data_IF_447296652555
#
_entry.id   IF_447296652555
#
_cell.length_a   1.000
_cell.length_b   1.000
_cell.length_c   1.000
_cell.angle_alpha   90.00
_cell.angle_beta   90.00
_cell.angle_gamma   90.00
#
_symmetry.space_group_name_H-M   'P 1'
#
loop_
_entity.id
_entity.type
_entity.pdbx_description
1 polymer ?
#
# COMPACT_ATOMS: atom_id res chain seq x y z
N UNK A 1 4.66 9.33 21.98
CA UNK A 1 5.04 7.87 22.87
C UNK A 1 3.92 6.99 23.18
N UNK A 2 2.29 7.31 22.65
CA UNK A 2 0.96 6.48 22.38
C UNK A 2 1.05 5.90 21.13
N UNK A 3 1.59 6.33 20.06
CA UNK A 3 1.59 5.94 18.89
C UNK A 3 2.32 4.87 18.15
N UNK A 4 3.96 4.36 19.60
CA UNK A 4 4.38 2.98 18.86
C UNK A 4 3.58 2.01 19.85
N UNK A 5 2.45 2.21 20.56
CA UNK A 5 1.47 1.16 21.63
C UNK A 5 0.36 0.47 20.76
N UNK A 6 -0.03 1.42 19.59
CA UNK A 6 -1.06 1.02 18.86
C UNK A 6 -0.45 -0.03 17.89
N UNK A 7 1.01 0.36 17.30
CA UNK A 7 1.07 -0.75 16.19
C UNK A 7 1.55 -2.11 16.90
N UNK A 8 2.09 -1.99 18.23
CA UNK A 8 2.13 -3.03 19.01
C UNK A 8 1.20 -3.94 19.13
N UNK A 9 0.23 -2.84 19.56
CA UNK A 9 -1.29 -3.94 19.96
C UNK A 9 -1.44 -4.80 19.06
N UNK A 10 -1.78 -4.10 17.63
CA UNK A 10 -2.46 -4.49 16.62
C UNK A 10 -1.62 -5.69 15.94
N UNK A 11 -0.09 -5.63 15.92
CA UNK A 11 0.54 -7.16 15.58
C UNK A 11 0.24 -8.26 16.72
N UNK A 12 0.09 -7.90 17.86
CA UNK A 12 -0.31 -8.30 19.52
C UNK A 12 -1.34 -9.63 19.17
N UNK A 13 -2.79 -8.60 18.42
CA UNK A 13 -4.30 -9.36 18.68
C UNK A 13 -4.10 -10.10 17.72
N UNK A 14 -3.15 -9.60 16.36
CA UNK A 14 -3.66 -10.79 15.32
C UNK A 14 -2.66 -12.25 15.32
N UNK A 15 -1.76 -12.10 16.53
CA UNK A 15 -0.82 -13.44 16.76
C UNK A 15 -1.64 -13.89 18.15
N UNK A 16 -2.59 -13.63 18.76
CA UNK A 16 -3.07 -14.37 19.53
C UNK A 16 -4.39 -15.01 19.14
N UNK A 17 -5.01 -14.98 17.89
CA UNK A 17 -5.97 -15.97 17.03
C UNK A 17 -5.77 -16.97 16.61
N UNK A 18 -4.47 -17.18 16.33
CA UNK A 18 -4.09 -17.99 15.15
C UNK A 18 -3.15 -19.64 15.85
N UNK A 19 -3.43 -19.53 17.33
CA UNK A 19 -3.24 -20.82 18.39
C UNK A 19 -4.35 -21.89 18.08
N UNK A 20 -4.32 -22.29 16.67
CA UNK A 20 -5.66 -23.27 16.26
C UNK A 20 -4.21 -24.59 15.90
N UNK A 21 -4.07 -25.57 16.86
CA UNK A 21 -2.99 -26.78 16.47
C UNK A 21 -3.22 -27.78 15.28
N UNK A 22 -2.73 -27.44 14.37
CA UNK A 22 -2.63 -28.61 12.76
C UNK A 22 -1.60 -29.69 13.38
N UNK A 23 -1.52 -30.72 13.66
CA UNK A 23 -0.63 -32.01 13.76
C UNK A 23 -0.31 -32.29 12.24
N UNK A 24 1.00 -32.12 11.60
CA UNK A 24 1.72 -32.59 10.53
C UNK A 24 1.89 -34.02 10.52
N UNK A 25 1.86 -35.02 10.23
CA UNK A 25 1.89 -36.45 10.27
C UNK A 25 3.85 -36.43 9.54
N UNK A 26 4.30 -37.21 9.94
CA UNK A 26 5.77 -37.54 9.95
C UNK A 26 5.89 -38.70 8.65
N UNK A 27 6.39 -38.72 7.55
CA UNK A 27 6.78 -38.83 6.78
C UNK A 27 8.24 -39.71 6.46
N UNK A 28 9.02 -40.92 6.43
CA UNK A 28 10.41 -41.57 7.07
C UNK A 28 10.99 -41.26 5.66
N UNK A 29 12.26 -41.69 5.96
CA UNK A 29 13.73 -42.05 5.12
C UNK A 29 13.72 -42.22 3.83
N UNK A 30 14.28 -42.02 3.38
CA UNK A 30 15.03 -42.75 2.27
C UNK A 30 16.82 -42.49 1.50
N UNK A 31 17.40 -42.48 2.58
CA UNK A 31 19.12 -42.40 2.15
C UNK A 31 19.70 -42.81 1.04
N UNK A 32 20.28 -41.87 -0.14
CA UNK A 32 21.27 -41.98 -0.85
C UNK A 32 22.32 -40.85 -0.50
N UNK A 33 23.62 -41.29 -0.06
CA UNK A 33 24.81 -40.97 0.14
C UNK A 33 25.18 -39.93 -1.44
N UNK A 34 25.50 -38.71 -1.01
CA UNK A 34 26.77 -38.12 -2.23
C UNK A 34 27.05 -37.21 -1.47
N UNK A 35 28.61 -36.47 -1.23
CA UNK A 35 29.02 -35.70 -0.35
C UNK A 35 28.69 -34.45 -0.85
N UNK A 36 27.72 -33.80 0.42
CA UNK A 36 27.19 -32.49 0.88
C UNK A 36 27.30 -32.43 2.17
N UNK A 37 27.62 -31.05 2.46
CA UNK A 37 27.91 -30.45 3.90
C UNK A 37 26.76 -30.24 4.39
N UNK A 38 26.43 -31.05 4.97
CA UNK A 38 24.78 -31.31 6.10
C UNK A 38 24.79 -30.34 6.85
N UNK A 39 24.17 -29.58 7.26
CA UNK A 39 24.02 -28.62 8.86
C UNK A 39 24.13 -29.50 9.36
N UNK A 40 25.17 -29.01 10.27
CA UNK A 40 25.73 -30.10 11.85
C UNK A 40 24.39 -30.15 12.75
N UNK A 41 24.29 -31.49 13.07
CA UNK A 41 23.42 -31.37 14.62
C UNK A 41 23.65 -30.83 15.70
N UNK A 42 22.66 -30.03 15.91
CA UNK A 42 22.99 -29.77 17.47
C UNK A 42 23.88 -30.96 18.56
N UNK A 43 24.95 -31.37 18.78
CA UNK A 43 24.87 -32.16 20.07
C UNK A 43 24.75 -31.16 21.49
N UNK A 44 23.77 -31.63 22.39
CA UNK A 44 23.89 -31.09 23.46
C UNK A 44 25.10 -31.84 24.36
N UNK A 45 26.40 -30.62 24.91
CA UNK A 45 27.11 -31.40 25.35
C UNK A 45 26.99 -31.89 26.95
N UNK A 46 27.68 -32.74 27.16
CA UNK A 46 27.73 -33.31 28.38
C UNK A 46 29.24 -33.22 28.68
N UNK A 47 29.84 -32.34 29.69
CA UNK A 47 31.38 -32.41 30.09
C UNK A 47 32.13 -32.60 29.24
N UNK A 48 32.64 -31.09 28.55
CA UNK A 48 33.87 -31.32 27.89
C UNK A 48 34.28 -30.12 27.03
N UNK A 49 35.63 -29.96 27.15
CA UNK A 49 35.96 -29.05 26.20
C UNK A 49 35.78 -29.12 24.85
N UNK A 50 35.01 -28.57 23.91
CA UNK A 50 34.57 -28.75 22.55
C UNK A 50 35.98 -28.08 21.99
N UNK A 51 37.07 -28.63 21.79
CA UNK A 51 37.71 -27.79 20.92
C UNK A 51 36.48 -27.64 19.10
N UNK A 52 36.15 -26.61 18.79
CA UNK A 52 35.47 -26.33 17.41
C UNK A 52 36.48 -26.56 16.81
N UNK A 53 36.82 -27.22 16.00
CA UNK A 53 37.13 -27.44 14.13
C UNK A 53 36.79 -26.10 13.55
N UNK A 54 37.78 -25.76 13.11
CA UNK A 54 37.46 -24.13 12.51
C UNK A 54 36.83 -24.24 11.52
N UNK A 55 35.44 -23.87 11.20
CA UNK A 55 34.47 -24.46 10.35
C UNK A 55 34.50 -23.06 9.19
N UNK A 56 35.46 -23.56 8.05
CA UNK A 56 34.99 -22.26 7.34
C UNK A 56 33.78 -21.63 7.30
N UNK A 57 34.15 -20.71 7.57
CA UNK A 57 32.86 -19.53 7.67
C UNK A 57 32.38 -18.73 6.09
N UNK A 58 30.90 -18.89 5.91
CA UNK A 58 30.59 -18.79 4.24
C UNK A 58 29.50 -19.48 4.43
N UNK A 59 28.68 -19.31 3.09
CA UNK A 59 27.75 -19.37 2.38
C UNK A 59 28.23 -20.88 2.03
N UNK A 60 26.65 -22.04 2.27
CA UNK A 60 27.11 -23.40 1.98
C UNK A 60 25.28 -23.64 1.51
N UNK A 61 25.20 -24.78 0.76
CA UNK A 61 23.77 -25.09 0.38
C UNK A 61 23.87 -26.51 0.05
N UNK A 62 22.76 -27.28 0.24
CA UNK A 62 21.83 -28.48 0.16
C UNK A 62 20.83 -28.69 -0.45
N UNK A 63 20.45 -29.72 -0.57
CA UNK A 63 19.16 -29.59 -1.78
C UNK A 63 17.73 -28.90 -0.91
N UNK A 64 18.11 -28.40 0.65
CA UNK A 64 16.97 -28.01 1.05
C UNK A 64 16.95 -26.48 0.88
N UNK A 65 18.20 -25.78 0.45
CA UNK A 65 18.57 -24.03 0.31
C UNK A 65 20.11 -24.22 0.85
N UNK A 66 20.36 -22.56 0.87
CA UNK A 66 21.46 -22.18 1.37
C UNK A 66 21.75 -21.62 2.80
N UNK A 67 22.55 -21.54 3.44
CA UNK A 67 22.41 -21.15 4.55
C UNK A 67 24.20 -20.25 4.93
N UNK A 68 24.07 -19.55 6.00
CA UNK A 68 25.28 -18.80 6.60
C UNK A 68 26.21 -19.90 7.79
N UNK A 69 27.32 -20.22 7.59
CA UNK A 69 27.55 -20.95 8.49
C UNK A 69 28.60 -20.19 9.22
N UNK A 70 28.69 -19.82 10.40
CA UNK A 70 29.87 -19.05 11.07
C UNK A 70 30.80 -20.08 11.42
N UNK A 71 32.17 -19.16 11.61
CA UNK A 71 33.46 -20.06 12.04
C UNK A 71 33.38 -20.68 12.77
N UNK A 72 32.99 -20.35 13.97
CA UNK A 72 32.57 -21.40 15.39
C UNK A 72 31.52 -22.66 15.08
N UNK A 73 31.30 -22.68 13.70
CA UNK A 73 30.01 -23.90 13.61
C UNK A 73 28.57 -23.47 13.71
N UNK A 74 28.21 -22.58 14.36
CA UNK A 74 26.61 -21.90 14.53
C UNK A 74 26.39 -21.22 13.30
N UNK A 75 25.13 -21.12 13.14
CA UNK A 75 24.06 -20.80 11.90
C UNK A 75 23.14 -20.21 12.46
N UNK A 76 22.93 -18.84 11.85
CA UNK A 76 21.26 -18.24 12.49
C UNK A 76 19.99 -18.85 11.58
N UNK A 77 19.11 -18.68 13.19
CA UNK A 77 17.71 -19.43 12.50
C UNK A 77 16.44 -18.38 13.03
N UNK A 78 15.44 -17.81 12.20
CA UNK A 78 14.69 -16.92 12.69
C UNK A 78 14.59 -15.43 13.37
N UNK A 79 15.99 -14.90 11.80
CA UNK A 79 16.52 -14.05 12.29
C UNK A 79 16.99 -13.22 11.21
N UNK A 80 16.88 -11.78 11.25
CA UNK A 80 17.51 -11.36 10.23
C UNK A 80 19.31 -11.24 10.57
N UNK A 81 20.57 -11.41 9.79
CA UNK A 81 21.91 -10.69 9.89
C UNK A 81 22.11 -10.58 8.61
N UNK A 82 23.31 -9.06 9.13
CA UNK A 82 23.93 -8.80 7.71
C UNK A 82 25.07 -9.39 7.60
N UNK A 83 25.40 -9.30 6.51
CA UNK A 83 26.74 -10.60 5.82
C UNK A 83 27.11 -9.82 4.59
N UNK A 84 28.12 -9.72 4.52
CA UNK A 84 28.82 -8.99 3.25
C UNK A 84 28.37 -7.13 3.30
N UNK A 85 27.71 -6.48 4.04
CA UNK A 85 26.70 -5.80 4.19
C UNK A 85 25.27 -5.24 3.31
N UNK A 86 25.03 -6.51 3.11
CA UNK A 86 23.28 -6.87 2.91
C UNK A 86 22.61 -7.70 3.90
N UNK A 87 21.48 -7.43 4.10
CA UNK A 87 20.63 -8.42 4.95
C UNK A 87 19.91 -9.52 4.27
N UNK A 88 19.97 -10.53 5.57
CA UNK A 88 19.64 -12.29 4.89
C UNK A 88 18.48 -12.85 6.39
N UNK A 89 17.61 -13.04 5.80
CA UNK A 89 16.44 -13.74 6.56
C UNK A 89 16.60 -15.14 6.62
N UNK A 90 16.60 -15.75 7.68
CA UNK A 90 16.93 -17.33 8.02
C UNK A 90 15.63 -17.42 8.59
N UNK A 91 15.13 -18.42 7.94
CA UNK A 91 13.89 -18.92 8.67
C UNK A 91 14.40 -20.36 9.88
N UNK A 92 13.78 -20.85 10.74
CA UNK A 92 13.35 -21.61 11.37
C UNK A 92 14.69 -22.80 11.71
N UNK A 93 14.66 -23.28 10.42
CA UNK A 93 15.72 -24.41 10.07
C UNK A 93 17.12 -23.73 9.75
N UNK A 94 17.10 -22.08 9.36
CA UNK A 94 18.64 -21.88 9.63
C UNK A 94 18.82 -21.45 7.85
N UNK A 95 17.59 -21.68 7.21
CA UNK A 95 17.87 -21.42 5.82
C UNK A 95 17.84 -20.14 5.46
N UNK A 96 18.51 -19.46 4.41
CA UNK A 96 18.40 -18.45 3.67
C UNK A 96 16.39 -18.32 3.40
N UNK A 97 16.21 -17.20 3.36
CA UNK A 97 14.70 -17.42 2.64
C UNK A 97 14.95 -16.09 1.83
N UNK A 98 15.17 -16.43 0.23
CA UNK A 98 15.43 -15.17 -0.90
C UNK A 98 14.29 -14.86 -0.89
N UNK A 99 13.97 -13.24 -0.07
CA UNK A 99 13.20 -12.96 -0.45
C UNK A 99 13.01 -12.16 -1.69
N UNK A 100 14.23 -12.28 -2.95
CA UNK A 100 14.23 -11.89 -4.42
C UNK A 100 13.29 -12.61 -4.92
N UNK A 101 13.18 -14.53 -4.22
CA UNK A 101 12.55 -15.53 -4.87
C UNK A 101 10.89 -15.85 -5.02
N UNK A 102 10.34 -14.54 -3.74
CA UNK A 102 8.81 -15.12 -3.55
C UNK A 102 8.29 -15.64 -4.80
N UNK A 103 8.03 -14.96 -5.88
CA UNK A 103 7.74 -15.44 -7.27
C UNK A 103 8.69 -15.17 -8.40
N UNK A 104 9.05 -15.77 -9.06
CA UNK A 104 9.55 -15.20 -10.29
C UNK A 104 9.10 -14.39 -11.10
N UNK A 105 9.78 -13.02 -11.32
CA UNK A 105 9.31 -11.71 -12.18
C UNK A 105 8.52 -10.55 -10.98
N UNK A 106 8.85 -10.74 -9.51
CA UNK A 106 8.00 -9.77 -8.35
C UNK A 106 9.26 -8.49 -8.67
N UNK A 107 9.21 -7.20 -8.26
CA UNK A 107 9.75 -5.92 -8.36
C UNK A 107 9.54 -6.17 -6.50
N UNK A 108 11.02 -5.81 -6.32
CA UNK A 108 11.07 -5.87 -4.76
C UNK A 108 11.33 -4.29 -3.76
N UNK A 109 9.99 -4.33 -3.34
CA UNK A 109 10.21 -2.85 -2.17
C UNK A 109 9.65 -2.70 -0.93
N UNK A 110 9.82 -1.49 -0.66
CA UNK A 110 9.53 -1.02 0.57
C UNK A 110 8.27 0.14 1.11
N UNK A 111 7.51 -0.14 1.97
CA UNK A 111 7.03 0.73 2.55
C UNK A 111 7.32 2.08 3.93
N UNK A 112 7.28 2.76 4.25
CA UNK A 112 8.24 3.51 4.91
C UNK A 112 7.59 4.95 5.47
N UNK A 113 7.84 5.16 6.68
CA UNK A 113 7.12 6.23 7.36
C UNK A 113 7.99 7.64 8.48
N UNK A 114 7.94 8.00 9.12
CA UNK A 114 8.27 8.86 10.02
C UNK A 114 9.37 7.77 11.22
N UNK A 115 8.80 6.39 11.46
CA UNK A 115 9.43 5.34 12.65
C UNK A 115 10.21 4.44 11.85
N UNK A 116 10.44 4.88 10.45
CA UNK A 116 11.93 4.50 9.65
C UNK A 116 12.96 5.55 9.93
N UNK A 117 12.87 6.20 10.76
CA UNK A 117 13.78 8.11 10.85
C UNK A 117 14.70 8.37 9.87
N UNK A 118 15.77 8.64 9.70
CA UNK A 118 16.61 8.94 8.64
C UNK A 118 17.25 7.91 7.89
N UNK A 119 16.92 7.63 6.62
CA UNK A 119 17.02 6.77 5.77
C UNK A 119 18.16 7.06 4.53
N UNK A 120 19.15 6.24 4.50
CA UNK A 120 20.41 6.26 3.01
C UNK A 120 19.72 5.44 2.22
N UNK A 121 18.64 6.30 1.30
CA UNK A 121 18.52 6.46 0.00
C UNK A 121 19.32 5.80 -1.14
N UNK A 122 20.59 5.70 -1.14
CA UNK A 122 21.87 4.96 -1.88
C UNK A 122 21.70 3.94 -1.42
N UNK A 123 21.76 3.34 -0.15
CA UNK A 123 22.11 2.11 0.35
C UNK A 123 21.12 1.56 0.13
N UNK A 124 19.73 1.99 0.33
CA UNK A 124 18.44 1.19 -0.07
C UNK A 124 18.59 0.62 -1.47
N UNK A 125 18.83 1.33 -2.36
CA UNK A 125 18.88 1.30 -3.50
C UNK A 125 19.90 -0.03 -3.64
N UNK A 126 21.17 0.59 -3.59
CA UNK A 126 22.17 -0.69 -3.50
C UNK A 126 22.05 -2.06 -2.84
N UNK A 127 20.94 -2.35 -1.47
CA UNK A 127 20.71 -3.43 -1.58
C UNK A 127 19.33 -3.95 -1.86
N UNK A 128 19.18 -3.59 -3.31
CA UNK A 128 17.75 -4.07 -4.59
C UNK A 128 16.84 -3.86 -4.00
N UNK A 129 17.04 -2.78 -3.67
CA UNK A 129 15.06 -1.97 -3.27
C UNK A 129 14.81 -1.04 -4.74
N UNK A 130 13.77 -1.15 -5.28
CA UNK A 130 13.39 -1.16 -6.65
C UNK A 130 12.62 0.13 -6.46
N UNK A 131 11.67 -0.06 -5.52
CA UNK A 131 10.41 1.22 -5.10
C UNK A 131 10.26 1.55 -4.02
N UNK A 132 9.44 2.24 -3.65
CA UNK A 132 9.08 2.66 -2.06
C UNK A 132 7.71 3.18 -2.43
N UNK A 133 6.63 2.78 -0.85
CA UNK A 133 5.63 3.79 -0.66
C UNK A 133 5.94 4.50 0.50
N UNK A 134 5.90 5.92 0.57
CA UNK A 134 5.69 6.69 1.12
C UNK A 134 4.86 7.07 2.19
N UNK A 135 4.91 7.12 3.55
CA UNK A 135 3.75 7.18 4.03
C UNK A 135 3.33 9.11 3.99
N UNK A 136 2.33 9.71 3.37
CA UNK A 136 1.97 10.77 3.15
C UNK A 136 1.78 11.42 4.23
N UNK A 137 0.50 10.85 5.25
CA UNK A 137 0.26 11.29 6.61
C UNK A 137 -1.00 10.25 7.12
N UNK A 138 -1.55 10.91 8.01
CA UNK A 138 -2.89 9.78 8.51
C UNK A 138 -4.18 10.71 8.68
N UNK A 139 -5.02 10.34 8.62
CA UNK A 139 -6.04 10.86 9.71
C UNK A 139 -6.24 10.63 10.80
N UNK A 140 -7.11 11.53 11.52
CA UNK A 140 -7.53 11.09 13.40
C UNK A 140 -8.96 11.98 13.34
N UNK A 141 -9.50 11.99 14.12
CA UNK A 141 -10.64 12.08 14.84
C UNK A 141 -10.36 12.93 16.01
N UNK A 142 -10.99 14.45 15.65
CA UNK A 142 -10.57 15.31 17.10
C UNK A 142 -12.19 15.77 17.09
N UNK A 143 -13.49 15.61 18.15
CA UNK A 143 -14.55 16.06 18.68
C UNK A 143 -15.54 15.71 17.36
N UNK A 144 -15.36 14.44 17.07
CA UNK A 144 -15.80 14.13 15.74
C UNK A 144 -15.64 14.74 14.42
N UNK A 145 -14.75 15.22 14.11
CA UNK A 145 -14.44 15.86 13.16
C UNK A 145 -13.29 15.29 12.63
N UNK A 146 -12.86 14.85 11.43
CA UNK A 146 -11.89 14.57 10.68
C UNK A 146 -11.03 15.33 10.57
N UNK A 147 -9.48 14.96 10.87
CA UNK A 147 -7.97 16.09 10.60
C UNK A 147 -7.03 15.32 10.10
N UNK A 148 -6.41 16.41 9.64
CA UNK A 148 -5.18 15.75 8.93
C UNK A 148 -4.01 15.80 9.63
N UNK A 149 -3.14 15.22 9.60
CA UNK A 149 -1.63 14.89 9.67
C UNK A 149 -0.68 14.76 8.82
N UNK A 150 0.40 15.31 8.72
CA UNK A 150 1.54 15.15 7.55
C UNK A 150 2.30 14.12 8.25
N UNK A 151 3.00 12.95 7.73
CA UNK A 151 4.38 12.16 8.56
C UNK A 151 5.42 13.40 8.43
N UNK A 152 5.99 13.11 9.53
CA UNK A 152 7.35 14.15 9.83
C UNK A 152 8.60 13.94 9.07
N UNK A 153 8.30 12.77 7.99
CA UNK A 153 9.55 12.58 7.14
C UNK A 153 9.17 12.46 5.81
N UNK A 154 8.15 12.70 5.29
CA UNK A 154 7.42 12.77 4.16
C UNK A 154 8.23 13.17 2.63
N UNK A 155 8.53 14.54 3.44
CA UNK A 155 9.12 15.55 2.38
C UNK A 155 10.80 15.44 2.22
N UNK A 156 11.06 14.97 3.16
CA UNK A 156 12.63 14.22 3.38
C UNK A 156 12.47 12.76 2.50
N UNK A 157 11.46 12.28 2.90
CA UNK A 157 11.93 10.39 1.91
C UNK A 157 11.49 11.26 0.62
N UNK A 158 10.30 11.50 0.27
CA UNK A 158 10.26 12.11 -1.27
C UNK A 158 10.80 12.56 -1.81
N UNK A 159 11.94 13.55 -1.30
CA UNK A 159 12.78 14.49 -1.65
C UNK A 159 14.18 13.37 -1.92
N UNK A 160 14.31 12.80 -1.08
CA UNK A 160 16.10 11.91 -1.32
C UNK A 160 15.66 10.72 -2.13
N UNK A 161 14.20 10.21 -1.71
CA UNK A 161 13.81 9.04 -2.55
C UNK A 161 14.22 9.22 -4.31
N UNK A 162 13.59 10.79 -4.89
CA UNK A 162 13.12 10.66 -5.86
C UNK A 162 14.86 11.59 -6.27
N UNK A 163 15.85 12.03 -5.66
CA UNK A 163 17.15 12.21 -5.88
C UNK A 163 18.22 11.11 -6.29
N UNK A 164 17.67 9.97 -5.79
CA UNK A 164 18.64 8.59 -6.45
C UNK A 164 17.73 7.28 -7.40
N UNK A 165 16.49 8.28 -7.57
CA UNK A 165 15.64 8.02 -8.83
C UNK A 165 14.71 6.47 -8.48
N UNK A 166 14.36 6.00 -7.08
CA UNK A 166 13.63 4.99 -6.47
C UNK A 166 12.60 5.53 -6.66
N UNK A 167 11.24 4.93 -7.55
CA UNK A 167 10.07 5.14 -7.83
C UNK A 167 9.65 5.07 -6.58
N UNK A 168 8.68 6.05 -6.34
CA UNK A 168 7.90 6.36 -5.42
C UNK A 168 6.35 6.50 -5.33
N UNK A 169 5.67 5.45 -4.96
CA UNK A 169 4.45 6.01 -4.16
C UNK A 169 4.07 6.60 -3.02
N UNK A 170 2.51 6.98 -2.25
CA UNK A 170 2.47 7.68 -1.28
C UNK A 170 1.31 6.74 -0.78
N UNK A 171 1.13 6.39 0.32
CA UNK A 171 0.21 6.23 1.17
C UNK A 171 -0.54 7.11 2.06
N UNK A 172 -1.84 6.98 2.56
CA UNK A 172 -2.56 7.82 3.59
C UNK A 172 -3.27 6.84 4.52
N UNK A 173 -2.90 6.93 6.08
CA UNK A 173 -3.84 5.94 6.97
C UNK A 173 -5.27 6.57 7.23
N UNK A 174 -5.97 5.94 6.77
CA UNK A 174 -7.40 6.46 6.83
C UNK A 174 -8.30 6.43 8.06
N UNK A 175 -8.99 7.15 8.37
CA UNK A 175 -10.24 6.90 9.31
C UNK A 175 -11.57 7.37 9.08
N UNK A 176 -11.46 7.62 7.87
CA UNK A 176 -12.53 8.53 7.50
C UNK A 176 -13.88 7.24 7.33
N UNK A 177 -15.09 7.67 7.98
CA UNK A 177 -16.58 6.80 8.18
C UNK A 177 -17.42 7.38 7.14
N UNK A 178 -16.89 8.14 6.26
CA UNK A 178 -18.08 8.64 5.07
C UNK A 178 -17.58 8.89 3.84
N UNK A 179 -18.74 8.99 2.77
CA UNK A 179 -17.99 8.98 1.53
C UNK A 179 -17.10 10.72 1.31
N UNK A 180 -17.78 11.81 2.39
CA UNK A 180 -17.76 13.19 2.15
C UNK A 180 -16.30 13.13 2.73
N UNK A 181 -16.51 12.21 3.98
CA UNK A 181 -14.98 12.40 4.70
C UNK A 181 -13.59 11.52 3.65
N UNK A 182 -13.80 10.39 3.01
CA UNK A 182 -12.59 9.53 2.22
C UNK A 182 -12.62 11.09 0.93
N UNK A 183 -13.41 11.65 0.20
CA UNK A 183 -13.18 12.83 -0.77
C UNK A 183 -11.94 13.83 -0.09
N UNK A 184 -12.34 14.03 1.21
CA UNK A 184 -11.82 15.13 2.09
C UNK A 184 -10.02 14.71 1.75
N UNK A 185 -9.89 13.65 2.71
CA UNK A 185 -9.10 12.59 2.49
C UNK A 185 -8.32 12.66 1.12
N UNK A 186 -8.80 12.80 -0.20
CA UNK A 186 -7.97 12.12 -1.18
C UNK A 186 -7.57 13.52 -1.49
N UNK A 187 -8.42 14.57 -1.31
CA UNK A 187 -8.01 15.94 -1.58
C UNK A 187 -7.00 16.82 -0.70
N UNK A 188 -6.84 16.30 0.40
CA UNK A 188 -5.81 16.62 1.18
C UNK A 188 -4.39 15.72 0.68
N UNK A 189 -4.52 14.22 0.28
CA UNK A 189 -3.12 13.78 -0.60
C UNK A 189 -3.26 14.32 -1.51
N UNK A 190 -3.76 14.71 -2.33
CA UNK A 190 -3.47 15.49 -4.02
C UNK A 190 -2.79 16.56 -3.84
N UNK A 191 -3.36 17.47 -2.50
CA UNK A 191 -2.39 18.72 -2.54
C UNK A 191 -1.24 18.66 -1.54
N UNK A 192 -0.91 17.80 -0.94
CA UNK A 192 0.79 17.06 -0.44
C UNK A 192 1.36 16.63 -1.48
N UNK A 193 0.99 16.36 -2.26
CA UNK A 193 1.97 15.58 -3.31
C UNK A 193 2.85 16.57 -4.27
N UNK A 194 1.89 17.84 -4.28
CA UNK A 194 2.50 18.66 -5.53
C UNK A 194 4.20 19.03 -5.57
N UNK A 195 4.76 19.09 -6.08
CA UNK A 195 5.86 19.46 -6.59
C UNK A 195 6.81 17.91 -6.23
N UNK A 196 5.95 16.91 -5.81
CA UNK A 196 7.18 15.80 -5.64
C UNK A 196 6.92 15.14 -7.15
N UNK A 197 7.58 14.21 -7.39
CA UNK A 197 7.39 13.02 -8.77
C UNK A 197 7.09 11.63 -7.80
N UNK A 198 5.83 11.59 -8.50
CA UNK A 198 4.91 10.51 -7.69
C UNK A 198 4.88 9.40 -9.06
N UNK A 199 5.46 8.19 -8.87
CA UNK A 199 5.74 7.46 -10.44
C UNK A 199 5.39 5.85 -9.70
N UNK A 200 4.41 5.65 -8.61
CA UNK A 200 4.23 4.42 -7.86
C UNK A 200 2.30 4.83 -7.63
N UNK A 201 1.83 3.79 -7.06
CA UNK A 201 0.63 4.64 -6.83
C UNK A 201 0.55 5.03 -5.96
N UNK A 202 -1.22 5.68 -5.48
CA UNK A 202 -1.49 6.70 -4.70
C UNK A 202 -2.60 5.65 -3.61
N UNK A 203 -1.93 5.23 -2.56
CA UNK A 203 -2.48 4.44 -1.85
C UNK A 203 -3.70 4.54 -0.88
N UNK A 204 -4.88 4.33 -0.71
CA UNK A 204 -5.94 4.89 0.35
C UNK A 204 -5.60 3.38 1.72
N UNK A 205 -4.68 3.26 2.62
CA UNK A 205 -4.97 2.96 3.90
C UNK A 205 -6.28 2.37 4.60
N UNK A 206 -7.20 1.29 4.43
CA UNK A 206 -8.16 1.03 4.95
C UNK A 206 -8.40 -0.09 5.89
N UNK A 207 -7.95 0.30 7.14
CA UNK A 207 -7.73 -0.59 8.50
C UNK A 207 -7.69 -0.18 9.50
N UNK A 208 -7.95 0.81 9.95
CA UNK A 208 -8.30 1.27 11.25
C UNK A 208 -9.48 0.50 11.77
N UNK A 209 -9.02 0.09 13.27
CA UNK A 209 -9.88 -0.82 13.77
C UNK A 209 -11.73 -0.09 14.48
N UNK A 210 -11.41 1.21 13.95
CA UNK A 210 -12.87 2.20 14.28
C UNK A 210 -13.77 2.03 13.20
N UNK A 211 -13.35 1.75 11.65
CA UNK A 211 -14.06 1.33 10.82
C UNK A 211 -14.45 0.22 10.46
N UNK A 212 -14.10 -0.89 11.39
CA UNK A 212 -14.59 -2.06 11.09
C UNK A 212 -16.49 -3.01 11.33
N UNK A 213 -17.27 -1.74 11.91
CA UNK A 213 -18.04 -1.69 12.00
C UNK A 213 -19.25 -0.88 11.30
N UNK A 214 -18.61 -0.15 10.18
CA UNK A 214 -19.68 0.63 9.17
C UNK A 214 -20.18 -0.18 8.44
N UNK A 215 -20.19 -1.80 7.70
CA UNK A 215 -20.77 -2.18 7.51
C UNK A 215 -19.72 -2.23 6.11
N UNK A 216 -19.93 -3.74 5.15
CA UNK A 216 -19.48 -3.63 3.62
C UNK A 216 -19.72 -2.97 2.82
N UNK A 217 -20.84 -2.51 2.18
CA UNK A 217 -21.23 -1.79 1.76
C UNK A 217 -20.48 -0.29 1.52
N UNK A 218 -20.69 0.52 2.69
CA UNK A 218 -20.11 1.54 3.71
C UNK A 218 -18.33 1.73 3.47
N UNK A 219 -17.86 0.72 3.81
CA UNK A 219 -16.97 0.42 3.65
C UNK A 219 -15.87 0.73 1.60
N UNK A 220 -16.57 -0.15 1.29
CA UNK A 220 -16.58 -0.14 -0.69
C UNK A 220 -17.01 1.34 -1.28
N UNK A 221 -17.93 1.73 -1.01
CA UNK A 221 -18.32 3.33 -1.02
C UNK A 221 -17.49 4.15 -0.69
N UNK A 222 -16.51 4.41 0.42
CA UNK A 222 -15.48 5.16 1.20
C UNK A 222 -13.99 5.18 0.00
N UNK A 223 -13.94 3.55 -0.20
CA UNK A 223 -12.63 3.37 -0.56
C UNK A 223 -12.84 4.24 -2.03
N UNK A 224 -14.06 3.53 -2.32
CA UNK A 224 -14.18 4.42 -4.15
C UNK A 224 -14.09 5.27 -3.89
N UNK A 225 -14.75 6.30 -3.32
CA UNK A 225 -14.86 8.01 -3.03
C UNK A 225 -13.27 8.13 -3.60
N UNK A 226 -12.90 7.49 -2.49
CA UNK A 226 -11.09 8.13 -2.67
C UNK A 226 -10.41 8.06 -3.84
N UNK A 227 -10.48 6.35 -4.23
CA UNK A 227 -9.50 6.25 -5.45
C UNK A 227 -10.17 6.81 -6.43
N UNK A 228 -11.15 7.09 -6.30
CA UNK A 228 -11.91 8.03 -7.53
C UNK A 228 -11.18 9.63 -7.72
N UNK A 229 -11.40 9.97 -6.83
CA UNK A 229 -10.97 11.16 -6.95
C UNK A 229 -9.67 11.37 -7.07
N UNK A 230 -8.39 10.08 -6.52
CA UNK A 230 -7.19 10.51 -7.08
C UNK A 230 -7.00 10.31 -8.53
N UNK A 231 -7.63 9.30 -9.06
CA UNK A 231 -7.63 8.96 -10.55
C UNK A 231 -7.92 9.97 -11.24
N UNK A 232 -9.40 11.04 -10.54
CA UNK A 232 -9.26 12.60 -11.26
C UNK A 232 -8.23 13.20 -11.57
N UNK A 233 -7.22 13.06 -10.29
CA UNK A 233 -6.31 14.00 -10.53
C UNK A 233 -5.46 13.53 -11.37
N UNK A 234 -5.32 12.51 -12.01
CA UNK A 234 -4.43 11.69 -13.06
C UNK A 234 -3.24 10.53 -12.44
N UNK A 235 -3.89 10.34 -11.16
CA UNK A 235 -2.43 9.20 -10.50
C UNK A 235 -3.49 7.80 -10.53
N UNK A 236 -2.79 7.08 -10.13
CA UNK A 236 -3.08 5.56 -10.41
C UNK A 236 -3.66 5.59 -8.68
N UNK A 237 -4.88 4.68 -8.45
CA UNK A 237 -5.33 4.48 -6.79
C UNK A 237 -5.19 3.23 -6.85
N UNK A 238 -4.94 3.30 -5.45
CA UNK A 238 -4.64 1.37 -4.82
C UNK A 238 -5.00 1.26 -3.66
N UNK A 239 -5.58 0.34 -3.11
CA UNK A 239 -6.44 0.01 -1.49
C UNK A 239 -5.09 -0.61 -0.78
N UNK A 240 -4.99 -0.44 0.24
CA UNK A 240 -4.23 -1.57 0.95
C UNK A 240 -4.68 -1.65 2.35
N UNK A 241 -5.07 -3.02 2.48
CA UNK A 241 -5.57 -3.24 3.55
C UNK A 241 -5.12 -5.08 4.17
N UNK A 242 -5.37 -5.57 4.84
CA UNK A 242 -5.13 -7.04 5.10
C UNK A 242 -6.11 -7.83 4.74
N UNK A 243 -5.88 -9.47 4.49
CA UNK A 243 -6.30 -10.49 3.55
C UNK A 243 -8.09 -10.33 3.96
N UNK A 244 -8.01 -10.10 5.74
CA UNK A 244 -9.69 -10.27 6.37
C UNK A 244 -10.20 -9.02 6.24
N UNK A 245 -9.38 -8.02 5.99
CA UNK A 245 -10.37 -6.71 5.35
C UNK A 245 -10.79 -7.10 4.08
N UNK A 246 -10.08 -7.06 3.38
CA UNK A 246 -10.32 -7.42 1.77
C UNK A 246 -11.54 -8.21 1.33
N UNK A 247 -11.46 -9.47 2.32
CA UNK A 247 -12.38 -10.81 2.14
C UNK A 247 -13.67 -10.26 2.34
N UNK A 248 -13.79 -10.00 4.07
CA UNK A 248 -14.82 -9.35 4.67
C UNK A 248 -15.23 -9.22 4.89
N UNK A 249 -14.49 -7.27 4.97
CA UNK A 249 -15.40 -5.96 5.51
C UNK A 249 -15.41 -5.37 4.45
N UNK A 250 -14.58 -5.25 3.58
CA UNK A 250 -14.60 -4.16 2.18
C UNK A 250 -15.24 -5.20 1.47
N UNK A 251 -16.76 -4.22 0.29
CA UNK A 251 -17.16 -4.55 -0.76
C UNK A 251 -16.22 -4.07 -1.69
N UNK A 252 -15.95 -4.89 -1.86
CA UNK A 252 -14.57 -4.75 -3.04
C UNK A 252 -15.40 -5.11 -4.39
N UNK A 253 -16.12 -5.51 -5.07
CA UNK A 253 -17.34 -5.45 -6.09
C UNK A 253 -17.64 -3.44 -6.88
N UNK A 254 -16.99 -3.11 -5.49
CA UNK A 254 -17.35 -1.45 -6.02
C UNK A 254 -15.67 -0.87 -6.55
N UNK A 255 -15.10 -1.56 -6.23
CA UNK A 255 -13.33 -1.26 -6.64
C UNK A 255 -13.31 -1.58 -7.90
N UNK A 256 -13.93 -1.34 -9.25
CA UNK A 256 -13.40 -1.80 -10.73
C UNK A 256 -12.45 -0.69 -10.91
N UNK A 257 -11.00 -1.47 -11.32
CA UNK A 257 -10.18 -0.84 -12.09
C UNK A 257 -8.99 -0.11 -10.73
N UNK A 258 -9.28 -0.81 -9.31
CA UNK A 258 -8.25 -0.47 -8.69
C UNK A 258 -7.67 -1.36 -8.13
N UNK A 259 -6.57 -0.79 -8.16
CA UNK A 259 -4.98 -2.00 -7.94
C UNK A 259 -4.96 -1.91 -6.14
N UNK A 260 -4.64 -3.49 -5.56
CA UNK A 260 -4.53 -4.65 -4.92
C UNK A 260 -3.15 -4.00 -3.77
N UNK A 261 -3.38 -3.48 -3.22
CA UNK A 261 -1.81 -4.02 -2.06
C UNK A 261 -2.57 -4.62 -0.73
N UNK A 262 -1.86 -6.00 -0.76
CA UNK A 262 -2.11 -6.88 0.40
C UNK A 262 -1.68 -7.27 1.06
N UNK A 263 -1.52 -6.92 2.69
CA UNK A 263 -0.67 -7.36 3.76
C UNK A 263 -0.93 -8.93 4.20
N UNK A 264 -0.15 -9.71 3.94
CA UNK A 264 -0.17 -11.21 4.50
C UNK A 264 1.15 -11.37 5.15
N UNK A 265 1.46 -11.26 6.49
CA UNK A 265 3.07 -11.59 6.58
C UNK A 265 3.42 -13.32 6.71
N UNK A 266 3.76 -13.99 5.67
CA UNK A 266 4.08 -15.13 5.46
C UNK A 266 5.16 -14.87 4.31
N UNK A 267 6.09 -16.31 4.41
CA UNK A 267 7.21 -16.75 3.50
C UNK A 267 6.88 -17.10 2.00
N UNK A 268 5.73 -16.80 1.61
CA UNK A 268 4.90 -17.32 0.43
C UNK A 268 3.75 -17.07 0.34
N UNK A 269 3.29 -16.42 -0.37
CA UNK A 269 1.66 -15.88 -0.88
C UNK A 269 0.78 -16.86 -1.12
N UNK A 270 0.15 -17.70 -0.77
CA UNK A 270 -0.67 -18.92 -0.82
C UNK A 270 -2.07 -18.86 -1.09
N UNK A 271 -2.79 -17.56 -1.26
CA UNK A 271 -4.14 -16.87 -0.87
C UNK A 271 -4.77 -17.31 -2.27
N UNK A 272 -5.92 -17.29 -2.61
CA UNK A 272 -6.38 -17.00 -3.95
C UNK A 272 -6.67 -15.68 -4.08
N UNK A 273 -6.40 -14.59 -2.83
CA UNK A 273 -6.72 -13.12 -3.23
C UNK A 273 -5.78 -12.80 -4.32
N UNK A 274 -6.61 -11.98 -5.64
CA UNK A 274 -5.41 -11.49 -6.60
C UNK A 274 -5.05 -10.25 -5.89
N UNK A 275 -4.06 -10.09 -6.40
CA UNK A 275 -3.42 -8.59 -5.70
C UNK A 275 -2.24 -8.39 -6.96
N UNK A 276 -1.66 -7.00 -6.24
CA UNK A 276 -0.85 -6.11 -7.44
C UNK A 276 0.36 -5.62 -6.49
N UNK A 277 -0.09 -5.66 -5.23
CA UNK A 277 1.34 -5.62 -4.37
C UNK A 277 1.24 -6.64 -3.37
N UNK A 278 2.21 -7.54 -2.42
CA UNK A 278 2.48 -8.10 -1.25
C UNK A 278 2.99 -7.53 -0.39
N UNK A 279 2.79 -7.35 0.64
CA UNK A 279 3.38 -6.82 1.79
C UNK A 279 3.03 -7.85 2.61
N UNK A 280 4.58 -8.82 2.54
CA UNK A 280 5.16 -9.96 3.17
C UNK A 280 5.45 -9.97 4.60
N UNK A 281 5.90 -9.04 5.50
CA UNK A 281 6.56 -8.86 6.71
C UNK A 281 6.54 -7.82 7.21
N UNK A 282 6.39 -7.17 8.48
CA UNK A 282 6.31 -5.69 9.05
C UNK A 282 7.81 -5.52 9.79
N UNK A 283 9.07 -6.85 9.52
CA UNK A 283 10.03 -6.70 10.32
C UNK A 283 11.79 -7.30 9.43
N UNK A 284 11.47 -6.60 8.37
CA UNK A 284 12.63 -6.56 7.55
C UNK A 284 13.79 -5.71 8.10
N UNK A 285 15.08 -6.03 7.21
CA UNK A 285 16.32 -5.75 7.88
C UNK A 285 16.19 -4.80 6.10
N UNK A 286 17.09 -3.46 6.17
CA UNK A 286 17.44 -3.30 4.63
C UNK A 286 18.29 -2.47 5.27
N UNK A 287 19.53 -1.85 4.46
CA UNK A 287 20.69 -1.47 4.42
C UNK A 287 20.35 0.03 4.34
N UNK A 288 20.55 1.20 4.89
CA UNK A 288 20.46 2.28 4.92
C UNK A 288 19.45 2.48 5.91
N UNK A 289 18.63 1.86 6.44
CA UNK A 289 17.34 2.00 7.64
C UNK A 289 18.08 1.32 8.89
N UNK A 290 17.93 1.95 9.85
CA UNK A 290 17.82 1.72 11.12
C UNK A 290 16.39 0.97 11.95
N UNK A 291 16.51 -0.08 12.26
CA UNK A 291 15.16 -0.82 12.90
C UNK A 291 14.25 -1.57 11.62
N UNK A 292 12.98 -2.03 11.99
CA UNK A 292 11.90 -2.71 11.38
C UNK A 292 11.62 -2.11 9.86
N UNK A 293 11.49 -2.44 9.19
CA UNK A 293 10.99 -1.87 7.64
C UNK A 293 9.97 -3.43 6.87
N UNK A 294 9.08 -2.88 6.96
CA UNK A 294 8.19 -2.83 6.01
C UNK A 294 8.63 -4.21 4.56
N UNK A 295 8.39 -5.06 4.07
CA UNK A 295 8.86 -5.34 2.62
C UNK A 295 7.52 -5.77 1.67
N UNK A 296 7.92 -5.35 1.13
CA UNK A 296 6.99 -5.62 -0.78
C UNK A 296 7.28 -6.34 -1.73
N UNK A 297 6.52 -6.58 -2.30
CA UNK A 297 6.61 -7.43 -3.67
C UNK A 297 5.95 -6.94 -4.98
N UNK A 298 5.95 -6.23 -5.63
CA UNK A 298 5.11 -6.09 -6.67
C UNK A 298 5.01 -6.84 -8.27
N UNK A 299 4.23 -7.23 -8.45
CA UNK A 299 3.41 -7.90 -9.57
C UNK A 299 3.37 -7.40 -10.89
N UNK A 300 3.92 -5.79 -10.84
CA UNK A 300 3.28 -4.97 -11.59
C UNK A 300 4.65 -4.05 -11.49
N UNK A 301 5.13 -4.00 -13.11
CA UNK A 301 5.94 -2.61 -13.14
C UNK A 301 5.29 -1.77 -13.64
N UNK A 302 5.00 -1.15 -12.51
CA UNK A 302 4.65 0.10 -12.29
C UNK A 302 5.51 1.62 -13.40
N UNK A 303 6.10 1.52 -13.53
CA UNK A 303 7.36 2.29 -14.65
C UNK A 303 7.00 2.06 -15.61
N UNK A 304 6.48 0.90 -15.84
CA UNK A 304 6.19 0.64 -17.21
C UNK A 304 4.71 1.32 -17.65
N UNK A 305 4.11 1.74 -16.59
CA UNK A 305 2.02 2.20 -17.06
C UNK A 305 1.84 3.49 -16.34
N UNK A 306 2.93 3.93 -15.32
CA UNK A 306 3.16 5.25 -14.71
C UNK A 306 3.60 6.03 -15.11
N UNK A 307 2.80 7.33 -16.10
CA UNK A 307 3.74 8.61 -16.06
C UNK A 307 4.07 9.15 -14.97
N UNK A 308 5.35 9.30 -14.43
CA UNK A 308 5.65 10.11 -13.15
C UNK A 308 5.15 11.35 -13.50
N UNK A 309 4.53 12.06 -12.45
CA UNK A 309 4.04 13.64 -12.81
C UNK A 309 4.43 14.01 -11.22
N UNK A 310 4.76 15.33 -11.36
CA UNK A 310 4.88 15.96 -9.90
C UNK A 310 3.54 16.87 -9.60
N UNK A 311 2.21 17.32 -10.45
CA UNK A 311 1.71 17.82 -9.95
C UNK A 311 0.07 17.22 -10.43
N UNK A 312 -0.96 16.81 -10.25
CA UNK A 312 -2.20 16.52 -10.56
C UNK A 312 -2.74 17.63 -12.18
N UNK A 313 -3.24 16.84 -12.28
CA UNK A 313 -3.74 17.30 -13.94
C UNK A 313 -4.60 18.45 -13.12
N UNK A 314 -4.87 19.38 -13.78
CA UNK A 314 -5.94 20.72 -13.71
C UNK A 314 -7.34 19.87 -14.40
N UNK A 315 -8.26 19.94 -13.62
CA UNK A 315 -9.43 19.95 -14.25
C UNK A 315 -10.27 20.76 -14.34
N UNK A 316 -10.91 21.19 -15.38
CA UNK A 316 -11.35 22.18 -16.23
C UNK A 316 -12.80 22.47 -16.71
N UNK A 317 -13.27 23.28 -16.70
CA UNK A 317 -14.34 23.80 -18.10
C UNK A 317 -13.81 23.61 -18.98
N UNK A 318 -14.47 23.21 -20.25
CA UNK A 318 -13.90 23.64 -21.55
C UNK A 318 -15.20 23.80 -22.37
N UNK A 319 -15.26 25.21 -23.06
CA UNK A 319 -16.62 25.69 -23.71
C UNK A 319 -15.98 24.98 -25.40
N UNK A 320 -16.99 23.88 -26.08
CA UNK A 320 -16.71 24.25 -27.70
C UNK A 320 -17.93 24.71 -28.24
N UNK A 321 -17.93 24.23 -29.49
CA UNK A 321 -19.17 24.23 -30.46
C UNK A 321 -20.53 23.77 -30.04
N UNK A 322 -20.35 22.76 -29.31
CA UNK A 322 -21.76 21.88 -28.81
C UNK A 322 -22.21 22.66 -27.39
N UNK A 323 -21.31 23.41 -26.48
CA UNK A 323 -21.33 23.60 -25.43
C UNK A 323 -20.61 23.62 -24.63
N UNK A 324 -21.22 24.10 -23.37
CA UNK A 324 -20.09 23.61 -21.56
C UNK A 324 -20.04 22.33 -21.52
N UNK A 325 -18.68 21.44 -21.07
CA UNK A 325 -18.05 20.12 -20.18
C UNK A 325 -17.40 20.42 -19.47
N UNK A 326 -17.23 19.59 -18.87
CA UNK A 326 -16.15 19.49 -17.71
C UNK A 326 -15.11 18.32 -17.76
N UNK A 327 -14.05 18.41 -17.81
CA UNK A 327 -12.26 17.50 -18.06
C UNK A 327 -11.80 17.47 -16.66
N UNK A 328 -11.80 15.93 -16.41
CA UNK A 328 -10.99 16.04 -15.19
C UNK A 328 -9.50 15.98 -15.73
N UNK A 329 -8.78 15.97 -14.52
CA UNK A 329 -7.09 15.85 -15.02
C UNK A 329 -7.25 14.52 -15.50
N UNK A 330 -7.01 13.40 -15.41
CA UNK A 330 -7.15 12.23 -16.23
C UNK A 330 -7.67 12.16 -17.64
N UNK A 331 -8.43 13.26 -18.31
CA UNK A 331 -8.94 13.50 -18.77
C UNK A 331 -10.33 12.98 -19.71
N UNK A 332 -10.88 12.02 -18.68
CA UNK A 332 -12.09 11.91 -18.24
C UNK A 332 -13.55 12.92 -18.05
N UNK A 333 -14.50 12.86 -18.12
CA UNK A 333 -15.49 13.59 -18.12
C UNK A 333 -16.75 12.90 -17.86
N UNK A 334 -17.77 13.92 -16.97
CA UNK A 334 -18.66 13.11 -16.58
C UNK A 334 -20.27 13.35 -17.37
N UNK A 335 -20.81 12.19 -17.79
CA UNK A 335 -21.60 12.19 -19.40
C UNK A 335 -22.85 11.31 -18.00
N UNK A 336 -23.94 11.65 -19.32
CA UNK A 336 -25.34 11.15 -18.47
C UNK A 336 -25.93 10.94 -17.29
N UNK A 337 -25.90 11.80 -16.48
CA UNK A 337 -26.12 12.15 -15.40
C UNK A 337 -25.51 13.46 -14.63
N UNK A 338 -25.96 13.43 -13.04
CA UNK A 338 -25.21 14.27 -12.00
C UNK A 338 -23.77 14.46 -11.77
N UNK A 339 -23.28 15.19 -11.25
CA UNK A 339 -22.04 15.46 -10.54
C UNK A 339 -22.18 16.62 -9.97
N UNK A 340 -20.92 16.16 -8.85
CA UNK A 340 -20.95 17.20 -7.95
C UNK A 340 -19.01 17.34 -8.30
N UNK A 341 -19.23 19.08 -8.71
CA UNK A 341 -17.87 19.28 -8.96
C UNK A 341 -17.80 21.02 -7.92
N UNK A 342 -16.73 20.72 -6.90
CA UNK A 342 -16.14 22.00 -6.28
C UNK A 342 -17.72 21.80 -5.10
N UNK A 343 -18.16 20.87 -4.63
CA UNK A 343 -19.41 21.21 -4.00
C UNK A 343 -21.04 21.01 -4.46
N UNK A 344 -20.85 21.91 -5.98
CA UNK A 344 -22.11 22.03 -6.52
C UNK A 344 -22.40 21.10 -7.99
N UNK A 345 -24.21 20.92 -7.38
CA UNK A 345 -24.46 20.03 -8.56
C UNK A 345 -24.39 20.77 -10.05
N UNK A 346 -24.25 19.78 -11.07
CA UNK A 346 -24.31 19.96 -12.15
C UNK A 346 -24.93 18.21 -13.14
N UNK A 347 -25.79 18.84 -14.16
CA UNK A 347 -26.36 17.64 -14.81
C UNK A 347 -26.10 17.76 -16.38
N UNK A 348 -25.35 16.26 -16.96
CA UNK A 348 -24.79 16.64 -18.23
C UNK A 348 -25.76 15.43 -18.94
N UNK A 349 -25.75 15.80 -20.19
CA UNK A 349 -26.31 14.95 -21.06
C UNK A 349 -25.50 13.10 -21.35
N UNK A 350 -26.05 12.73 -22.67
CA UNK A 350 -25.62 11.45 -22.71
C UNK A 350 -24.15 11.50 -23.10
N UNK A 351 -23.27 12.82 -23.92
CA UNK A 351 -22.32 13.13 -24.57
C UNK A 351 -21.72 14.04 -23.75
N UNK A 352 -21.71 14.38 -22.54
CA UNK A 352 -20.86 14.99 -21.58
C UNK A 352 -21.53 16.49 -21.36
N UNK A 353 -22.13 17.28 -22.00
CA UNK A 353 -22.56 18.44 -22.36
C UNK A 353 -23.33 19.13 -21.06
N UNK A 354 -22.64 20.12 -20.85
CA UNK A 354 -23.25 20.93 -19.74
C UNK A 354 -24.90 21.20 -20.14
N UNK A 355 -26.31 20.28 -19.32
CA UNK A 355 -27.33 21.12 -19.22
C UNK A 355 -28.02 22.47 -18.31
N UNK A 356 -28.69 23.36 -18.92
CA UNK A 356 -29.35 24.34 -18.25
C UNK A 356 -30.36 24.39 -18.43
N UNK A 357 -31.05 25.30 -17.35
CA UNK A 357 -32.65 25.31 -17.21
C UNK A 357 -33.49 24.20 -16.47
N UNK A 358 -34.87 24.32 -17.11
CA UNK A 358 -35.17 23.29 -16.42
C UNK A 358 -35.27 21.86 -16.93
N UNK A 359 -34.68 20.95 -16.11
CA UNK A 359 -34.90 19.68 -16.38
C UNK A 359 -36.30 18.47 -15.58
N UNK A 360 -36.19 17.40 -15.97
CA UNK A 360 -37.04 16.25 -15.58
C UNK A 360 -36.55 15.42 -15.08
N UNK A 361 -36.28 14.72 -14.08
CA UNK A 361 -35.29 13.49 -14.13
C UNK A 361 -35.86 12.84 -13.03
N UNK A 362 -36.50 11.60 -13.24
CA UNK A 362 -37.46 10.43 -12.67
C UNK A 362 -38.83 11.24 -11.96
N UNK A 363 -39.02 11.79 -12.92
CA UNK A 363 -40.65 12.83 -12.48
C UNK A 363 -40.17 14.12 -11.61
N UNK A 364 -39.07 14.28 -11.07
CA UNK A 364 -39.11 15.38 -10.40
C UNK A 364 -38.50 16.67 -11.64
N UNK A 365 -38.65 18.03 -11.18
CA UNK A 365 -38.40 18.86 -11.91
C UNK A 365 -36.68 19.75 -11.05
N UNK A 366 -35.74 20.04 -11.93
CA UNK A 366 -34.79 20.91 -11.11
C UNK A 366 -34.46 21.87 -12.03
N UNK A 367 -33.84 23.02 -11.37
CA UNK A 367 -33.64 23.87 -12.23
C UNK A 367 -31.96 24.22 -12.16
N UNK A 368 -31.19 24.56 -13.30
CA UNK A 368 -30.04 24.76 -13.57
C UNK A 368 -30.31 25.98 -14.11
N UNK A 369 -29.02 27.09 -13.18
CA UNK A 369 -28.79 28.25 -13.88
C UNK A 369 -28.11 28.25 -14.97
N UNK A 370 -28.02 29.73 -15.63
CA UNK A 370 -27.32 30.11 -16.87
C UNK A 370 -25.49 29.30 -17.39
N UNK A 371 -24.83 28.71 -16.12
CA UNK A 371 -23.85 28.26 -15.90
C UNK A 371 -23.71 27.04 -14.83
N UNK A 372 -25.25 26.73 -15.78
CA UNK A 372 -25.15 24.91 -14.91
C UNK A 372 -25.51 24.08 -13.62
N UNK A 373 -25.30 25.21 -13.00
CA UNK A 373 -25.59 25.17 -11.34
C UNK A 373 -26.95 24.54 -10.87
N UNK A 374 -27.16 23.76 -10.54
CA UNK A 374 -28.43 23.28 -9.80
C UNK A 374 -29.13 24.45 -8.63
N UNK A 375 -29.95 24.37 -8.73
CA UNK A 375 -30.45 25.65 -7.42
C UNK A 375 -31.23 25.10 -6.61
N UNK A 376 -31.72 25.30 -5.65
CA UNK A 376 -32.17 25.50 -4.45
C UNK A 376 -33.23 26.39 -3.85
N UNK A 377 -34.09 25.87 -3.20
CA UNK A 377 -34.80 27.31 -2.62
C UNK A 377 -35.46 27.50 -3.45
N UNK A 378 -36.00 29.01 -3.27
CA UNK A 378 -36.80 30.09 -3.97
C UNK A 378 -36.16 30.94 -5.09
N UNK A 379 -36.75 30.45 -6.46
CA UNK A 379 -35.61 31.42 -7.71
C UNK A 379 -36.39 32.14 -8.07
N UNK A 380 -35.93 33.37 -8.70
CA UNK A 380 -36.66 34.47 -9.35
C UNK A 380 -36.15 34.42 -10.55
N UNK A 381 -37.21 33.29 -11.19
CA UNK A 381 -36.43 32.66 -12.47
C UNK A 381 -38.00 34.05 -13.67
N UNK A 382 -37.31 34.46 -15.10
CA UNK A 382 -37.65 35.26 -16.05
C UNK A 382 -38.23 36.45 -15.39
N UNK A 383 -38.05 37.05 -14.16
CA UNK A 383 -38.73 38.08 -13.51
C UNK A 383 -39.74 37.79 -12.13
N UNK A 384 -39.81 36.36 -12.76
CA UNK A 384 -41.81 36.43 -11.58
C UNK A 384 -41.09 35.71 -10.39
#
# INVERSE_FOLDING_TARGET
>A
MQYKWVKRIIVAVVFTFMAGTMSIPAHAEAETNTAGSTMGKETTAEDGIATYANVQEGWKQDSKGWWYQYSNGAYPKSTWRQIKGKWYYFNSNGYWVDNNKHETGTIKGIDISEWQGDIDWSAVKNDGYEYAIVRLGYSYRSNNLLKFVKDKKYDQNMKNANAVDIPVGVYLYSKAKTVDEAKAEAQYVINTMQGYQVSYPVVFDLEDPSQSNLGKNQLGAIAKAFCTDIRRAGYTPMLYCNEYWYSSLIDVTQLKNVDKWIARYANTYTETIDRDIWQCCATGRVSGIDGDVDIDFSYKDYTETITPRKYAEVSKWIQDENGWWYRYGNGEYPAGGWEKIKGIWYLFDSDGYLLTGWQKISGKWYYMNGSGAMQTGWQKIGGK
#
